data_IF_149465878583
#
_entry.id   IF_149465878583
#
_cell.length_a   1.000
_cell.length_b   1.000
_cell.length_c   1.000
_cell.angle_alpha   90.00
_cell.angle_beta   90.00
_cell.angle_gamma   90.00
#
_symmetry.space_group_name_H-M   'P 1'
#
loop_
_entity.id
_entity.type
_entity.pdbx_description
1 polymer ?
#
# COMPACT_ATOMS: atom_id res chain seq x y z
N UNK A 1 16.47 -15.18 -6.05
CA UNK A 1 16.60 -15.75 -7.76
C UNK A 1 15.79 -14.60 -8.72
N UNK A 2 17.04 -13.52 -9.06
CA UNK A 2 17.15 -11.99 -9.32
C UNK A 2 16.15 -11.90 -10.35
N UNK A 3 14.76 -11.27 -10.18
CA UNK A 3 13.87 -10.74 -11.27
C UNK A 3 14.15 -9.63 -11.92
N UNK A 4 15.84 -9.02 -11.41
CA UNK A 4 15.92 -7.57 -11.44
C UNK A 4 16.52 -7.46 -13.72
N UNK A 5 16.26 -8.74 -14.21
CA UNK A 5 17.10 -8.75 -15.47
C UNK A 5 16.29 -8.59 -17.18
N UNK A 6 14.99 -8.27 -17.02
CA UNK A 6 14.17 -8.29 -17.96
C UNK A 6 13.03 -6.71 -17.86
N UNK A 7 13.89 -5.38 -18.38
CA UNK A 7 13.50 -4.40 -19.08
C UNK A 7 14.48 -3.12 -19.47
N UNK A 8 15.90 -3.64 -19.91
CA UNK A 8 16.97 -2.61 -20.35
C UNK A 8 16.98 -2.48 -21.86
N UNK A 9 16.11 -3.35 -22.66
CA UNK A 9 16.53 -2.55 -23.99
C UNK A 9 15.37 -2.27 -24.85
N UNK A 10 15.09 -1.65 -24.44
CA UNK A 10 14.15 -1.05 -26.02
C UNK A 10 14.43 0.38 -25.98
N UNK A 11 15.07 1.41 -25.35
CA UNK A 11 14.88 2.76 -25.51
C UNK A 11 16.40 3.02 -27.17
N UNK A 12 15.35 2.39 -28.03
CA UNK A 12 15.68 2.02 -28.89
C UNK A 12 15.59 3.94 -30.23
N UNK A 13 16.57 4.56 -30.46
CA UNK A 13 16.13 5.51 -31.17
C UNK A 13 15.55 5.25 -32.03
N UNK A 14 14.17 6.04 -32.66
CA UNK A 14 13.45 6.09 -33.99
C UNK A 14 12.48 7.40 -34.33
N UNK A 15 13.02 8.80 -34.25
CA UNK A 15 13.03 9.50 -34.91
C UNK A 15 12.72 9.39 -36.41
N UNK A 16 11.37 9.02 -36.95
CA UNK A 16 10.89 8.81 -37.85
C UNK A 16 9.37 9.83 -38.31
N UNK A 17 9.56 10.20 -39.17
CA UNK A 17 8.48 11.42 -40.04
C UNK A 17 7.90 10.36 -40.85
N UNK A 18 6.56 10.80 -40.76
CA UNK A 18 5.44 10.44 -41.61
C UNK A 18 4.59 11.75 -41.93
N UNK A 19 5.95 12.28 -43.59
CA UNK A 19 5.18 12.95 -44.27
C UNK A 19 3.62 12.11 -45.05
N UNK A 20 2.75 12.36 -45.69
CA UNK A 20 1.37 12.22 -46.09
C UNK A 20 0.83 13.18 -46.47
N UNK A 21 0.90 13.92 -47.27
CA UNK A 21 0.00 15.31 -47.68
C UNK A 21 -1.19 14.83 -48.72
N UNK A 22 -2.32 15.44 -48.28
CA UNK A 22 -3.50 15.98 -49.17
C UNK A 22 -4.81 16.27 -48.13
N UNK A 23 -4.88 17.86 -48.79
CA UNK A 23 -6.05 18.84 -48.04
C UNK A 23 -5.87 18.78 -46.65
N UNK A 24 -5.14 20.39 -46.42
CA UNK A 24 -5.44 21.14 -45.17
C UNK A 24 -6.65 21.65 -44.95
N UNK A 25 -7.45 21.40 -44.02
CA UNK A 25 -8.49 21.71 -43.75
C UNK A 25 -7.73 22.25 -42.25
N UNK A 26 -7.74 24.03 -42.05
CA UNK A 26 -6.87 24.90 -40.99
C UNK A 26 -7.27 23.72 -39.66
N UNK A 27 -8.36 24.00 -39.44
CA UNK A 27 -9.44 22.83 -38.86
C UNK A 27 -8.44 21.33 -37.86
N UNK A 28 -8.09 20.79 -39.19
CA UNK A 28 -7.68 19.85 -38.78
C UNK A 28 -6.25 19.34 -38.13
N UNK A 29 -5.17 21.13 -38.67
CA UNK A 29 -4.01 21.50 -38.01
C UNK A 29 -3.87 21.88 -36.68
N UNK A 30 -5.06 22.59 -36.71
CA UNK A 30 -5.37 23.14 -34.71
C UNK A 30 -5.37 21.73 -34.14
N UNK A 31 -6.35 20.52 -34.53
CA UNK A 31 -6.39 19.86 -33.69
C UNK A 31 -5.09 18.83 -33.87
N UNK A 32 -4.94 18.92 -34.76
CA UNK A 32 -3.17 17.87 -34.47
C UNK A 32 -2.50 18.31 -33.46
N UNK A 33 -2.08 20.13 -33.34
CA UNK A 33 -1.33 20.90 -32.40
C UNK A 33 -1.69 20.95 -31.31
N UNK A 34 -3.61 20.74 -30.62
CA UNK A 34 -3.69 20.37 -29.31
C UNK A 34 -3.49 19.29 -28.56
N UNK A 35 -3.65 18.08 -30.56
CA UNK A 35 -3.72 16.56 -29.28
C UNK A 35 -2.01 16.29 -28.99
N UNK A 36 -1.02 16.81 -30.08
CA UNK A 36 -0.08 17.00 -29.60
C UNK A 36 0.40 17.61 -28.04
N UNK A 37 -0.03 18.62 -28.13
CA UNK A 37 0.30 19.28 -26.88
C UNK A 37 -0.06 18.42 -25.28
N UNK A 38 -1.10 17.84 -25.70
CA UNK A 38 -1.78 17.00 -24.70
C UNK A 38 -1.03 15.44 -24.25
N UNK A 39 -0.72 14.95 -25.45
CA UNK A 39 0.60 13.93 -25.65
C UNK A 39 1.43 14.18 -25.02
N UNK A 40 2.36 15.39 -24.69
CA UNK A 40 3.73 15.65 -24.07
C UNK A 40 2.89 16.01 -22.62
N UNK A 41 2.16 16.15 -22.60
CA UNK A 41 1.67 16.70 -21.02
C UNK A 41 1.37 15.31 -20.36
N UNK A 42 0.85 14.19 -20.65
CA UNK A 42 0.82 12.93 -20.58
C UNK A 42 1.84 12.10 -20.61
N UNK A 43 2.78 12.46 -21.19
CA UNK A 43 4.35 11.33 -21.44
C UNK A 43 4.72 12.62 -20.00
N UNK A 44 4.40 13.64 -19.29
CA UNK A 44 5.17 14.35 -18.34
C UNK A 44 4.84 13.47 -17.32
N UNK A 45 3.27 12.45 -16.94
CA UNK A 45 2.62 12.20 -16.20
C UNK A 45 3.07 10.73 -16.28
N UNK A 46 3.18 9.75 -16.87
CA UNK A 46 4.10 8.93 -17.20
C UNK A 46 5.09 8.58 -16.56
N UNK A 47 6.16 9.47 -17.18
CA UNK A 47 7.50 9.59 -16.71
C UNK A 47 7.47 10.57 -15.32
N UNK A 48 6.94 11.07 -14.27
CA UNK A 48 6.42 10.99 -12.86
C UNK A 48 6.22 9.99 -12.39
N UNK A 49 5.22 9.16 -12.54
CA UNK A 49 4.64 7.87 -11.77
C UNK A 49 5.75 7.28 -11.84
N UNK A 50 6.26 6.81 -13.00
CA UNK A 50 7.25 5.85 -12.98
C UNK A 50 8.22 5.94 -12.25
N UNK A 51 8.74 7.29 -12.16
CA UNK A 51 9.96 8.00 -11.43
C UNK A 51 9.80 8.19 -9.67
N UNK A 52 8.23 8.00 -9.40
CA UNK A 52 7.92 7.97 -8.06
C UNK A 52 7.77 6.92 -7.74
N UNK A 53 7.56 5.65 -8.51
CA UNK A 53 6.97 4.28 -8.48
C UNK A 53 8.17 3.74 -7.92
N UNK A 54 9.49 3.68 -8.50
CA UNK A 54 10.92 3.44 -8.28
C UNK A 54 11.03 3.71 -6.93
N UNK A 55 10.50 4.78 -6.19
CA UNK A 55 10.72 4.91 -4.85
C UNK A 55 10.38 4.30 -3.71
N UNK A 56 8.91 3.79 -4.09
CA UNK A 56 8.43 2.51 -3.28
C UNK A 56 8.79 1.37 -3.09
N UNK A 57 9.69 1.28 -4.03
CA UNK A 57 10.35 -0.20 -4.50
C UNK A 57 12.17 0.04 -3.80
N UNK A 58 12.31 0.99 -3.05
CA UNK A 58 13.70 1.42 -2.64
C UNK A 58 13.25 2.20 -0.83
N UNK A 59 14.09 1.28 -0.50
CA UNK A 59 14.91 1.03 1.04
C UNK A 59 13.80 2.45 1.83
N UNK A 60 12.80 1.64 2.48
CA UNK A 60 11.29 2.37 3.38
C UNK A 60 11.99 3.58 3.60
N UNK A 61 13.56 3.15 5.00
CA UNK A 61 13.86 4.42 5.82
C UNK A 61 14.05 5.61 4.99
N UNK A 62 13.44 6.42 3.61
CA UNK A 62 13.50 7.20 3.27
C UNK A 62 12.14 7.68 3.05
N UNK A 63 12.00 9.24 3.31
CA UNK A 63 11.01 9.89 3.04
C UNK A 63 10.37 10.08 1.41
N UNK A 64 9.23 9.28 1.43
CA UNK A 64 8.85 9.37 -0.20
C UNK A 64 7.90 11.07 -0.20
N UNK A 65 8.26 11.13 -1.52
CA UNK A 65 7.46 12.32 -1.39
C UNK A 65 7.00 12.26 -3.39
N UNK A 66 5.36 12.80 -2.91
CA UNK A 66 4.71 12.67 -4.03
C UNK A 66 3.72 14.17 -3.97
N UNK A 67 4.19 14.32 -5.37
CA UNK A 67 3.60 16.14 -5.36
C UNK A 67 2.28 16.03 -6.48
N UNK A 68 0.66 15.19 -6.44
CA UNK A 68 -0.23 15.07 -6.25
C UNK A 68 -0.45 16.29 -7.65
N UNK A 69 -0.38 17.65 -7.33
CA UNK A 69 -0.82 18.67 -7.98
C UNK A 69 0.12 18.83 -9.43
N UNK A 70 1.31 18.16 -8.98
CA UNK A 70 1.90 17.68 -10.50
C UNK A 70 1.21 17.19 -11.55
N UNK A 71 0.57 16.25 -11.43
CA UNK A 71 -0.22 15.65 -12.31
C UNK A 71 -1.62 16.03 -12.68
N UNK A 72 -2.07 16.14 -11.40
CA UNK A 72 -3.81 17.63 -11.51
C UNK A 72 -3.50 18.42 -12.35
N UNK A 73 -2.42 19.34 -12.52
CA UNK A 73 -2.28 20.02 -12.83
C UNK A 73 -1.87 19.87 -14.36
N UNK A 74 -1.08 18.75 -15.31
CA UNK A 74 -1.34 18.28 -16.52
C UNK A 74 -2.44 17.74 -16.82
N UNK A 75 -2.87 16.74 -15.97
CA UNK A 75 -4.50 16.15 -16.64
C UNK A 75 -5.16 17.61 -16.78
N UNK A 76 -5.73 18.20 -16.05
CA UNK A 76 -6.56 19.78 -16.12
C UNK A 76 -6.07 20.32 -17.73
N UNK A 77 -4.69 20.37 -17.78
CA UNK A 77 -4.29 21.25 -19.33
C UNK A 77 -4.39 20.42 -20.10
N UNK A 78 -4.20 19.22 -20.28
CA UNK A 78 -4.39 17.86 -21.58
C UNK A 78 -5.55 17.66 -21.40
N UNK A 79 -6.77 17.53 -20.61
CA UNK A 79 -7.97 17.41 -20.81
C UNK A 79 -8.68 19.29 -21.75
N UNK A 80 -8.52 19.99 -21.45
CA UNK A 80 -8.41 21.33 -22.03
C UNK A 80 -8.34 21.73 -23.33
N UNK A 81 -6.93 20.98 -23.55
CA UNK A 81 -6.28 20.96 -25.14
C UNK A 81 -7.13 19.67 -25.66
N UNK A 82 -7.71 18.23 -25.13
CA UNK A 82 -8.04 17.66 -26.30
C UNK A 82 -9.63 17.85 -26.52
N UNK A 83 -10.55 19.04 -25.37
CA UNK A 83 -11.74 19.69 -25.71
C UNK A 83 -11.22 20.38 -26.52
N UNK A 84 -10.49 21.13 -26.77
CA UNK A 84 -10.39 22.23 -28.14
C UNK A 84 -9.95 21.67 -28.95
N UNK A 85 -9.27 20.32 -29.06
CA UNK A 85 -9.28 19.54 -30.52
C UNK A 85 -10.42 18.33 -31.15
N UNK A 86 -11.14 18.60 -29.85
CA UNK A 86 -12.39 17.66 -30.53
C UNK A 86 -13.25 18.58 -31.09
N UNK A 87 -13.30 19.74 -30.92
CA UNK A 87 -13.94 21.16 -31.62
C UNK A 87 -13.58 20.86 -32.91
N UNK A 88 -12.50 20.57 -33.53
CA UNK A 88 -12.19 20.75 -34.69
C UNK A 88 -11.06 19.65 -35.37
N UNK A 89 -11.57 18.48 -34.50
CA UNK A 89 -10.81 16.88 -35.48
C UNK A 89 -11.51 16.77 -36.06
N UNK A 90 -10.86 15.66 -37.12
CA UNK A 90 -11.50 14.67 -38.40
C UNK A 90 -11.78 13.64 -37.87
N UNK A 91 -12.67 12.71 -38.06
CA UNK A 91 -13.62 11.63 -37.36
C UNK A 91 -12.10 10.51 -37.47
N UNK A 92 -11.15 10.52 -38.07
CA UNK A 92 -9.88 9.92 -37.70
C UNK A 92 -9.08 10.69 -36.84
N UNK A 93 -9.46 11.66 -36.62
CA UNK A 93 -8.33 12.12 -35.27
C UNK A 93 -9.24 12.21 -33.69
N UNK A 94 -10.77 12.13 -33.87
CA UNK A 94 -11.27 11.85 -32.82
C UNK A 94 -11.53 10.49 -32.21
N UNK A 95 -11.11 9.69 -32.66
CA UNK A 95 -10.26 8.26 -32.50
C UNK A 95 -8.83 8.31 -31.48
N UNK A 96 -7.91 8.93 -31.36
CA UNK A 96 -7.02 9.45 -30.58
C UNK A 96 -7.53 10.37 -29.79
N UNK A 97 -8.52 11.82 -29.81
CA UNK A 97 -8.55 12.54 -28.70
C UNK A 97 -9.84 11.50 -27.49
N UNK A 98 -10.36 10.94 -28.03
CA UNK A 98 -11.48 9.76 -27.44
C UNK A 98 -10.34 8.84 -26.36
N UNK A 99 -9.59 8.33 -27.12
CA UNK A 99 -8.56 7.33 -26.45
C UNK A 99 -7.35 8.41 -25.44
N UNK A 100 -7.34 9.49 -25.60
CA UNK A 100 -6.79 10.27 -25.05
C UNK A 100 -7.29 11.14 -23.52
N UNK A 101 -8.89 11.20 -23.92
CA UNK A 101 -9.63 11.35 -22.90
C UNK A 101 -10.12 10.49 -21.93
N UNK A 102 -10.34 8.83 -22.54
CA UNK A 102 -10.33 7.77 -21.65
C UNK A 102 -8.85 7.76 -20.55
N UNK A 103 -7.46 8.37 -21.38
CA UNK A 103 -6.53 8.14 -20.45
C UNK A 103 -6.42 8.85 -19.01
N UNK A 104 -6.72 10.48 -19.83
CA UNK A 104 -7.01 11.38 -18.86
C UNK A 104 -7.60 10.92 -17.72
N UNK A 105 -9.15 10.57 -17.51
CA UNK A 105 -9.32 9.99 -16.59
C UNK A 105 -9.22 9.08 -15.77
N UNK A 106 -7.97 8.38 -16.05
CA UNK A 106 -7.49 7.36 -15.23
C UNK A 106 -6.07 8.03 -14.02
N UNK A 107 -5.30 9.08 -15.21
CA UNK A 107 -4.11 9.71 -14.72
C UNK A 107 -4.62 10.08 -13.27
N UNK A 108 -5.72 11.35 -12.72
CA UNK A 108 -6.30 11.52 -11.65
C UNK A 108 -6.43 11.01 -10.51
N UNK A 109 -7.25 9.82 -10.60
CA UNK A 109 -6.99 8.64 -9.71
C UNK A 109 -6.23 8.08 -9.54
N UNK A 110 -4.96 7.64 -10.23
CA UNK A 110 -3.76 6.95 -9.91
C UNK A 110 -3.04 7.70 -9.43
N UNK A 111 -2.81 8.93 -9.60
CA UNK A 111 -2.29 10.13 -8.60
C UNK A 111 -2.93 10.04 -7.57
N UNK A 112 -3.98 10.24 -7.15
CA UNK A 112 -4.34 9.99 -5.35
C UNK A 112 -3.71 8.85 -4.90
N UNK A 113 -4.02 7.55 -5.57
CA UNK A 113 -3.51 6.34 -5.08
C UNK A 113 -2.09 6.66 -4.40
N UNK A 114 -0.63 7.06 -5.46
CA UNK A 114 0.02 7.14 -5.31
C UNK A 114 0.89 8.01 -3.75
N UNK A 115 -0.10 9.18 -3.70
CA UNK A 115 0.02 10.21 -3.14
C UNK A 115 -0.63 9.72 -1.82
N UNK A 116 -1.83 8.72 -1.52
CA UNK A 116 -2.30 7.93 -0.48
C UNK A 116 -0.95 7.08 0.06
N UNK A 117 -0.19 6.68 -0.71
CA UNK A 117 0.74 5.33 -0.61
C UNK A 117 2.10 6.12 0.11
N UNK A 118 2.57 7.15 -0.43
CA UNK A 118 3.57 7.81 0.08
C UNK A 118 3.07 8.61 1.48
N UNK A 119 1.75 8.83 1.75
CA UNK A 119 1.29 9.43 2.91
C UNK A 119 1.37 8.04 4.28
N UNK A 120 0.87 6.83 3.51
CA UNK A 120 0.78 5.84 4.40
C UNK A 120 2.45 5.53 4.55
N UNK A 121 3.57 5.09 3.75
CA UNK A 121 4.77 4.79 4.05
C UNK A 121 5.47 5.71 4.61
N UNK A 122 5.00 6.77 4.68
CA UNK A 122 5.72 7.93 5.75
C UNK A 122 5.34 8.26 7.17
N UNK A 123 3.63 7.74 7.22
CA UNK A 123 3.18 7.56 8.85
C UNK A 123 3.74 6.22 9.00
N UNK A 124 4.11 5.24 8.66
CA UNK A 124 4.87 4.00 9.01
C UNK A 124 6.34 4.15 9.39
N UNK A 125 7.04 5.13 8.95
CA UNK A 125 8.55 5.23 8.79
C UNK A 125 8.38 6.70 10.12
N UNK A 126 7.48 6.98 10.46
CA UNK A 126 7.12 7.54 11.89
C UNK A 126 6.24 6.97 13.14
N UNK A 127 6.29 5.54 13.09
CA UNK A 127 5.77 4.64 14.02
C UNK A 127 6.81 4.64 15.26
N UNK A 128 6.07 5.60 15.76
CA UNK A 128 6.62 5.26 17.58
C UNK A 128 6.33 3.92 17.92
N UNK A 129 7.53 3.33 18.48
CA UNK A 129 6.65 1.77 19.15
C UNK A 129 7.11 1.89 20.86
N UNK A 130 7.68 3.18 21.27
CA UNK A 130 8.25 3.26 22.63
C UNK A 130 6.73 3.97 22.95
N UNK A 131 5.82 4.01 22.61
CA UNK A 131 4.70 4.89 23.12
C UNK A 131 3.13 3.72 22.37
N UNK A 132 3.34 2.56 22.85
CA UNK A 132 2.12 1.74 22.44
C UNK A 132 0.75 2.38 22.00
N UNK A 133 0.51 3.23 23.22
CA UNK A 133 -0.87 4.01 23.02
C UNK A 133 -1.00 5.31 21.74
N UNK A 134 0.08 5.40 21.27
CA UNK A 134 0.63 6.39 20.37
C UNK A 134 0.59 5.92 19.21
N UNK A 135 1.59 4.94 19.09
CA UNK A 135 1.21 4.17 18.19
C UNK A 135 0.01 3.19 17.64
N UNK A 136 -0.97 2.73 18.57
CA UNK A 136 -1.74 2.48 18.17
C UNK A 136 -3.24 3.92 17.44
N UNK A 137 -2.95 4.78 18.23
CA UNK A 137 -3.54 6.02 17.15
C UNK A 137 -3.00 6.16 15.90
N UNK A 138 -1.67 5.85 15.66
CA UNK A 138 -1.31 6.37 14.55
C UNK A 138 -1.36 5.38 13.65
N UNK A 139 -2.01 3.75 13.90
CA UNK A 139 -2.47 3.07 13.13
C UNK A 139 -3.44 3.12 12.86
N UNK A 140 -4.36 3.43 13.44
CA UNK A 140 -5.84 3.84 13.53
C UNK A 140 -6.12 4.92 12.23
N UNK A 141 -5.27 6.24 12.43
CA UNK A 141 -5.42 6.78 11.35
C UNK A 141 -4.66 6.11 9.95
N UNK A 142 -3.81 5.32 9.84
CA UNK A 142 -3.16 4.44 8.75
C UNK A 142 -4.14 4.00 8.10
N UNK A 143 -5.17 3.10 8.60
CA UNK A 143 -6.15 2.29 8.31
C UNK A 143 -7.06 2.94 7.57
N UNK A 144 -7.38 4.32 8.99
CA UNK A 144 -8.80 5.28 7.69
C UNK A 144 -8.19 5.97 6.71
N UNK A 145 -6.96 6.41 6.31
CA UNK A 145 -6.09 6.96 4.98
C UNK A 145 -6.34 5.71 4.07
N UNK A 146 -6.11 4.01 4.29
CA UNK A 146 -6.00 2.89 3.56
C UNK A 146 -7.45 2.86 3.18
N UNK A 147 -8.40 2.75 4.13
CA UNK A 147 -9.53 1.75 3.61
C UNK A 147 -10.08 2.26 2.01
N UNK A 148 -10.33 3.57 1.86
CA UNK A 148 -10.78 3.70 0.31
C UNK A 148 -9.61 3.33 -0.78
N UNK A 149 -8.73 3.59 -0.34
CA UNK A 149 -7.21 3.05 -1.48
C UNK A 149 -7.63 1.66 -2.20
N UNK A 150 -7.85 0.33 -1.33
CA UNK A 150 -8.22 -0.28 -2.02
C UNK A 150 -9.19 -0.49 -3.80
N UNK A 151 -10.24 0.28 -3.31
CA UNK A 151 -11.14 0.02 -3.81
C UNK A 151 -11.12 1.69 -4.84
N UNK A 152 -10.76 2.52 -4.86
CA UNK A 152 -9.76 3.50 -5.54
C UNK A 152 -8.71 2.65 -7.31
N UNK A 153 -7.81 1.40 -6.53
CA UNK A 153 -6.76 1.11 -7.60
C UNK A 153 -7.80 0.34 -8.12
N UNK A 154 -8.73 -0.40 -7.36
CA UNK A 154 -9.76 -1.45 -8.66
C UNK A 154 -9.94 -0.93 -9.66
N UNK A 155 -10.65 0.39 -9.42
CA UNK A 155 -11.34 1.31 -9.99
C UNK A 155 -10.57 1.80 -10.73
N UNK A 156 -9.49 2.17 -10.84
CA UNK A 156 -8.46 2.57 -11.44
C UNK A 156 -8.24 1.90 -12.87
N UNK A 157 -7.45 0.54 -12.38
CA UNK A 157 -7.12 -0.52 -12.85
C UNK A 157 -7.87 -1.14 -14.14
N UNK A 158 -9.70 -0.69 -13.48
CA UNK A 158 -10.50 -1.52 -14.68
C UNK A 158 -10.86 -0.35 -15.36
N UNK A 159 -10.49 1.02 -15.28
CA UNK A 159 -10.72 1.87 -15.80
C UNK A 159 -9.50 1.90 -17.30
N UNK A 160 -8.28 1.79 -16.01
CA UNK A 160 -6.95 1.82 -17.43
C UNK A 160 -6.97 0.37 -18.36
N UNK A 161 -7.64 -0.63 -18.35
CA UNK A 161 -8.36 -1.93 -19.14
C UNK A 161 -8.91 -1.56 -20.13
N UNK A 162 -9.59 -0.36 -20.18
CA UNK A 162 -10.94 0.09 -21.20
C UNK A 162 -9.72 0.92 -22.42
N UNK A 163 -8.89 1.88 -21.84
CA UNK A 163 -8.05 2.86 -22.68
C UNK A 163 -7.30 1.80 -23.49
N UNK A 164 -7.50 2.15 -24.93
CA UNK A 164 -6.66 1.57 -25.96
C UNK A 164 -5.06 1.93 -26.34
N UNK A 165 -4.25 1.18 -25.16
CA UNK A 165 -2.79 1.08 -25.24
C UNK A 165 -1.94 1.17 -26.10
N UNK A 166 -2.88 0.28 -27.41
CA UNK A 166 -1.88 0.45 -28.48
C UNK A 166 -1.63 1.52 -29.27
N UNK A 167 -2.97 2.17 -29.25
CA UNK A 167 -2.97 3.58 -30.00
C UNK A 167 -2.07 4.50 -28.86
N UNK A 168 -1.99 4.23 -27.78
CA UNK A 168 -1.55 5.12 -26.91
C UNK A 168 0.23 5.24 -27.53
N UNK A 169 0.81 4.21 -27.03
CA UNK A 169 1.89 3.36 -27.49
C UNK A 169 2.47 3.82 -29.07
N UNK A 170 1.49 4.26 -29.96
CA UNK A 170 1.84 5.03 -31.06
C UNK A 170 2.01 6.32 -30.75
N UNK A 171 1.54 7.14 -29.83
CA UNK A 171 1.87 7.89 -29.77
C UNK A 171 3.51 8.46 -28.80
N UNK A 172 3.75 7.54 -28.41
CA UNK A 172 4.93 7.29 -27.67
C UNK A 172 4.49 7.52 -25.47
N UNK A 173 3.32 7.54 -25.60
CA UNK A 173 3.15 7.37 -24.20
C UNK A 173 3.11 5.92 -23.76
N UNK A 174 3.72 5.68 -23.30
CA UNK A 174 3.69 4.20 -21.97
C UNK A 174 2.75 3.87 -21.00
N UNK A 175 1.65 3.73 -21.80
CA UNK A 175 0.59 3.42 -21.18
C UNK A 175 0.66 2.22 -20.06
N UNK A 176 1.14 1.04 -21.06
CA UNK A 176 1.27 -0.71 -20.30
C UNK A 176 2.14 -0.62 -19.79
N UNK A 177 3.05 0.94 -19.09
CA UNK A 177 4.09 0.74 -18.28
C UNK A 177 3.24 1.21 -17.26
N UNK A 178 2.33 2.34 -17.09
CA UNK A 178 1.75 3.21 -16.04
C UNK A 178 0.78 2.26 -15.36
N UNK A 179 0.29 1.29 -16.76
CA UNK A 179 -0.49 0.07 -16.05
C UNK A 179 0.18 -0.63 -15.01
N UNK A 180 1.06 -1.63 -15.29
CA UNK A 180 2.07 -2.42 -14.49
C UNK A 180 2.38 -1.61 -13.19
N UNK A 181 2.65 -0.30 -12.99
CA UNK A 181 3.11 0.73 -12.30
C UNK A 181 1.78 0.43 -11.07
N UNK A 182 0.55 0.47 -11.40
CA UNK A 182 -0.78 0.73 -11.13
C UNK A 182 -0.88 -0.87 -10.44
N UNK A 183 -0.60 -2.10 -10.93
CA UNK A 183 -0.74 -3.27 -10.42
C UNK A 183 0.23 -3.49 -9.65
N UNK A 184 1.40 -3.15 -9.74
CA UNK A 184 2.20 -3.56 -8.97
C UNK A 184 1.85 -2.41 -7.52
N UNK A 185 1.35 -1.32 -7.37
CA UNK A 185 0.97 -0.48 -6.62
C UNK A 185 -0.16 -1.46 -5.74
N UNK A 186 -1.04 -1.99 -6.85
CA UNK A 186 -2.49 -2.98 -5.58
C UNK A 186 -1.91 -4.28 -5.07
N UNK A 187 -0.67 -4.62 -5.65
CA UNK A 187 0.14 -5.83 -4.53
C UNK A 187 0.58 -4.57 -3.14
N UNK A 188 1.32 -3.91 -3.23
CA UNK A 188 2.00 -3.00 -2.35
C UNK A 188 0.77 -3.33 -1.07
N UNK A 189 -0.30 -2.46 -1.85
CA UNK A 189 -1.40 -1.77 -0.88
C UNK A 189 -1.94 -3.26 -0.48
N UNK A 190 -2.49 -4.35 -0.60
CA UNK A 190 -2.70 -5.68 -0.08
C UNK A 190 -1.90 -6.20 0.88
N UNK A 191 -0.90 -6.10 0.31
CA UNK A 191 0.13 -6.34 1.85
C UNK A 191 0.29 -5.27 2.92
N UNK A 192 0.20 -4.37 2.66
CA UNK A 192 0.02 -2.62 3.47
C UNK A 192 -1.06 -3.14 4.07
N UNK A 193 -2.18 -3.42 3.99
CA UNK A 193 -3.45 -3.33 4.26
C UNK A 193 -3.19 -5.10 5.25
N UNK A 194 -2.35 -6.05 5.49
CA UNK A 194 -2.62 -6.84 6.11
C UNK A 194 -1.38 -6.62 7.40
N UNK A 195 -0.41 -6.12 7.23
CA UNK A 195 0.26 -5.57 7.97
C UNK A 195 -0.40 -4.45 9.17
N UNK A 196 -0.96 -3.24 8.28
CA UNK A 196 -1.41 -2.83 9.25
C UNK A 196 -2.40 -3.14 10.24
N UNK A 197 -3.49 -4.58 9.93
CA UNK A 197 -4.03 -5.41 10.25
C UNK A 197 -3.18 -5.82 11.29
N UNK A 198 -2.08 -6.68 10.94
CA UNK A 198 -0.79 -7.31 12.20
C UNK A 198 -0.34 -6.34 12.98
N UNK A 199 0.21 -5.32 12.83
CA UNK A 199 0.30 -4.47 13.69
C UNK A 199 -0.51 -3.71 14.80
N UNK A 200 -1.87 -3.91 14.29
CA UNK A 200 -2.39 -3.17 15.28
C UNK A 200 -3.26 -4.06 16.42
N UNK A 201 -3.51 -5.51 15.62
CA UNK A 201 -3.58 -6.67 16.64
C UNK A 201 -2.58 -6.86 17.35
N UNK A 202 -1.08 -6.91 17.05
CA UNK A 202 -0.05 -6.78 17.94
C UNK A 202 0.20 -5.65 18.92
N UNK A 203 -0.43 -4.79 18.72
CA UNK A 203 -0.37 -3.47 19.61
C UNK A 203 -1.27 -3.88 20.73
N UNK A 204 -2.27 -4.13 20.44
CA UNK A 204 -3.60 -4.75 20.77
C UNK A 204 -3.59 -5.76 22.02
N UNK A 205 -2.60 -7.07 21.75
CA UNK A 205 -2.50 -7.75 22.28
C UNK A 205 -1.47 -7.38 23.44
N UNK A 206 -0.04 -6.67 23.14
CA UNK A 206 0.78 -5.96 23.91
C UNK A 206 0.14 -5.06 24.85
N UNK A 207 -0.85 -4.23 24.93
CA UNK A 207 -1.78 -3.64 25.49
C UNK A 207 -2.16 -4.57 26.76
N UNK A 208 -3.09 -5.60 26.01
CA UNK A 208 -3.66 -6.40 26.75
C UNK A 208 -2.84 -7.47 27.81
N UNK A 209 -1.52 -7.62 27.69
CA UNK A 209 -0.37 -8.66 28.20
C UNK A 209 -0.12 -7.51 29.32
N UNK A 210 -0.34 -6.34 29.49
CA UNK A 210 0.23 -5.28 30.60
C UNK A 210 -1.02 -5.00 31.05
N UNK A 211 -1.69 -4.75 30.84
CA UNK A 211 -3.50 -4.75 31.65
C UNK A 211 -3.31 -5.92 32.33
N UNK A 212 -2.99 -7.01 31.93
CA UNK A 212 -3.75 -8.24 32.59
C UNK A 212 -2.65 -8.49 33.99
N UNK A 213 -1.45 -7.74 33.09
CA UNK A 213 -0.41 -7.85 34.66
C UNK A 213 -0.57 -7.12 35.95
N UNK A 214 -1.00 -5.65 35.45
CA UNK A 214 -1.31 -4.76 36.74
C UNK A 214 -2.24 -5.11 37.05
N UNK A 215 -3.66 -6.38 36.67
CA UNK A 215 -4.30 -7.09 37.06
C UNK A 215 -4.38 -7.99 38.14
N UNK A 216 -3.13 -9.07 37.32
CA UNK A 216 -2.55 -9.74 38.40
C UNK A 216 -1.65 -9.73 39.64
N UNK A 217 -0.70 -8.55 39.60
CA UNK A 217 -0.29 -7.93 40.64
C UNK A 217 -1.04 -7.33 41.40
N UNK A 218 -2.36 -6.93 41.69
CA UNK A 218 -3.16 -6.49 42.35
C UNK A 218 -4.16 -7.30 42.73
N UNK A 219 -3.85 -8.70 42.25
CA UNK A 219 -4.78 -9.53 42.67
C UNK A 219 -6.12 -9.52 42.46
N UNK A 220 -6.47 -9.01 41.34
CA UNK A 220 -7.45 -9.69 40.85
C UNK A 220 -7.35 -10.39 39.53
N UNK A 221 -7.65 -11.51 40.06
CA UNK A 221 -7.37 -12.55 38.97
C UNK A 221 -8.47 -13.20 37.96
N UNK A 222 -9.82 -12.52 38.30
CA UNK A 222 -10.78 -12.20 37.16
C UNK A 222 -10.27 -11.19 35.92
N UNK A 223 -10.36 -10.11 36.33
CA UNK A 223 -9.57 -9.10 35.07
C UNK A 223 -8.78 -9.23 34.52
N UNK A 224 -7.58 -10.11 35.21
CA UNK A 224 -6.37 -11.06 34.12
C UNK A 224 -6.87 -11.89 33.45
N UNK A 225 -7.18 -12.82 34.00
CA UNK A 225 -8.06 -13.90 32.90
C UNK A 225 -8.67 -13.39 32.03
N UNK A 226 -9.82 -12.05 31.83
CA UNK A 226 -9.70 -11.78 30.74
C UNK A 226 -8.99 -10.67 29.74
N UNK A 227 -7.91 -10.59 30.59
CA UNK A 227 -6.91 -9.22 30.15
C UNK A 227 -6.04 -10.47 29.14
N UNK A 228 -6.00 -11.45 29.39
CA UNK A 228 -4.66 -12.53 29.11
C UNK A 228 -5.56 -13.06 28.11
N UNK A 229 -6.51 -13.45 27.92
CA UNK A 229 -7.65 -13.88 27.01
C UNK A 229 -7.23 -13.32 25.90
N UNK A 230 -7.69 -11.75 26.06
CA UNK A 230 -8.03 -10.94 24.84
C UNK A 230 -6.59 -10.63 24.55
N UNK A 231 -5.48 -10.46 24.70
CA UNK A 231 -4.35 -10.80 24.67
C UNK A 231 -4.04 -11.86 23.15
N UNK A 232 -4.42 -12.87 23.73
CA UNK A 232 -4.11 -14.44 23.13
C UNK A 232 -5.15 -14.22 21.68
N UNK A 233 -5.99 -13.71 21.72
CA UNK A 233 -7.13 -13.80 20.80
C UNK A 233 -6.38 -12.44 19.76
N UNK A 234 -6.16 -11.60 20.21
CA UNK A 234 -5.55 -10.60 19.02
C UNK A 234 -4.15 -11.19 18.72
N UNK A 235 -3.76 -11.69 19.14
CA UNK A 235 -2.05 -12.16 18.82
C UNK A 235 -2.22 -13.00 17.99
N UNK A 236 -3.49 -13.83 18.04
CA UNK A 236 -3.77 -15.25 17.13
C UNK A 236 -3.94 -14.58 16.04
N UNK A 237 -5.23 -13.06 15.86
CA UNK A 237 -5.44 -11.96 14.43
C UNK A 237 -4.19 -11.63 13.78
N UNK A 238 -3.04 -11.29 14.89
CA UNK A 238 -1.86 -10.66 14.41
C UNK A 238 -0.82 -11.63 13.16
N UNK A 239 -1.16 -12.94 13.78
CA UNK A 239 -0.06 -14.12 13.24
C UNK A 239 -0.95 -14.65 11.85
N UNK A 240 -2.02 -14.41 11.91
CA UNK A 240 -3.14 -14.68 10.80
C UNK A 240 -2.83 -13.64 9.73
N UNK A 241 -2.96 -12.33 10.03
CA UNK A 241 -2.66 -11.08 9.14
C UNK A 241 -1.19 -11.50 8.57
N UNK A 242 -0.01 -11.99 9.21
CA UNK A 242 1.38 -11.94 9.22
C UNK A 242 1.51 -13.03 8.06
N UNK A 243 0.61 -14.08 8.16
CA UNK A 243 0.75 -15.06 7.36
C UNK A 243 -0.16 -14.78 5.80
N UNK A 244 -1.12 -13.56 5.50
CA UNK A 244 -1.04 -13.38 4.50
C UNK A 244 -0.08 -12.27 3.48
N UNK A 245 0.31 -12.02 4.28
CA UNK A 245 1.54 -10.99 3.82
C UNK A 245 2.38 -11.64 2.78
N UNK A 246 2.46 -11.18 1.40
CA UNK A 246 2.79 -12.20 0.51
C UNK A 246 4.96 -11.73 0.36
N UNK A 247 4.67 -10.31 0.54
CA UNK A 247 6.11 -9.76 0.20
C UNK A 247 6.71 -8.88 1.53
N UNK A 248 7.47 -9.93 2.76
CA UNK A 248 7.88 -9.52 3.98
C UNK A 248 8.80 -8.47 3.76
N UNK A 249 9.61 -8.70 2.50
CA UNK A 249 10.43 -7.44 2.82
C UNK A 249 10.04 -6.27 2.88
N UNK A 250 8.78 -6.38 2.98
CA UNK A 250 8.81 -5.06 3.73
C UNK A 250 9.33 -4.60 4.98
N UNK A 251 9.14 -5.21 5.49
CA UNK A 251 9.78 -5.49 7.27
C UNK A 251 11.29 -5.76 7.25
N UNK A 252 12.24 -4.37 6.71
CA UNK A 252 13.56 -5.39 6.56
C UNK A 252 14.23 -4.63 7.87
N UNK A 253 13.91 -4.97 9.00
CA UNK A 253 14.71 -4.36 10.11
C UNK A 253 14.06 -5.87 11.15
N UNK A 254 13.38 -6.46 10.94
CA UNK A 254 12.93 -8.24 11.26
C UNK A 254 12.41 -9.19 10.28
N UNK A 255 13.53 -10.37 10.79
CA UNK A 255 12.85 -11.29 9.95
C UNK A 255 11.77 -11.90 10.02
N UNK A 256 11.02 -12.17 9.06
CA UNK A 256 9.38 -12.69 9.04
C UNK A 256 9.64 -13.73 10.67
N UNK A 257 10.20 -14.66 10.39
CA UNK A 257 10.66 -16.20 10.98
C UNK A 257 10.48 -15.42 12.66
N UNK A 258 11.01 -14.32 12.86
CA UNK A 258 11.13 -13.91 14.05
C UNK A 258 10.19 -13.24 14.99
N UNK A 259 9.27 -12.56 13.92
CA UNK A 259 8.06 -11.90 14.31
C UNK A 259 7.77 -12.68 14.63
N UNK A 260 7.12 -13.69 13.51
CA UNK A 260 6.03 -14.88 13.87
C UNK A 260 6.68 -15.36 14.95
N UNK A 261 7.99 -15.90 15.54
CA UNK A 261 8.40 -16.74 16.59
C UNK A 261 7.85 -15.65 17.66
N UNK A 262 8.14 -14.31 17.85
CA UNK A 262 7.35 -13.42 18.76
C UNK A 262 5.95 -13.49 19.23
N UNK A 263 5.42 -13.43 18.27
CA UNK A 263 3.77 -13.12 18.16
C UNK A 263 3.39 -14.70 19.19
N UNK A 264 4.20 -15.89 18.66
CA UNK A 264 3.38 -17.06 18.70
C UNK A 264 3.38 -17.00 20.31
N UNK A 265 5.02 -16.90 21.10
CA UNK A 265 5.37 -17.28 22.07
C UNK A 265 4.75 -16.12 23.22
N UNK A 266 4.57 -14.97 22.97
CA UNK A 266 3.93 -14.18 23.22
C UNK A 266 1.72 -14.14 23.73
N UNK A 267 1.67 -15.22 22.52
CA UNK A 267 0.35 -15.83 22.43
C UNK A 267 -0.10 -16.92 23.48
N UNK A 268 1.27 -17.97 23.39
CA UNK A 268 1.36 -19.05 24.33
C UNK A 268 1.40 -18.42 25.51
N UNK A 269 2.16 -17.83 26.19
CA UNK A 269 2.56 -17.19 27.08
C UNK A 269 0.87 -16.30 27.54
N UNK A 270 0.21 -15.66 26.97
CA UNK A 270 -0.92 -15.26 27.12
C UNK A 270 -2.18 -16.36 27.61
N UNK A 271 -1.86 -17.75 26.65
CA UNK A 271 -2.89 -18.35 27.14
C UNK A 271 -2.38 -18.93 28.75
N UNK A 272 -1.48 -19.37 29.01
CA UNK A 272 -0.92 -20.08 30.20
C UNK A 272 -1.12 -19.05 31.45
N UNK A 273 -1.05 -17.59 31.24
CA UNK A 273 -1.20 -16.62 32.45
C UNK A 273 -2.89 -16.52 32.43
N UNK A 274 -3.21 -16.84 31.27
CA UNK A 274 -5.22 -16.63 31.58
C UNK A 274 -5.67 -17.83 32.37
N UNK A 275 -4.95 -19.02 32.02
CA UNK A 275 -5.19 -20.38 32.65
C UNK A 275 -4.85 -20.30 33.89
N UNK A 276 -3.77 -19.93 34.29
CA UNK A 276 -3.29 -19.06 35.90
C UNK A 276 -4.31 -18.07 36.20
N UNK A 277 -4.79 -17.30 36.19
CA UNK A 277 -5.78 -16.88 36.80
C UNK A 277 -7.09 -17.05 36.87
N UNK A 278 -7.36 -18.08 35.90
CA UNK A 278 -9.03 -18.59 35.89
C UNK A 278 -8.77 -19.68 37.30
N UNK A 279 -7.46 -20.41 37.65
CA UNK A 279 -7.10 -21.24 38.26
C UNK A 279 -7.14 -20.57 39.52
N UNK A 280 -6.75 -19.39 39.91
CA UNK A 280 -6.67 -18.46 40.92
C UNK A 280 -8.01 -17.97 41.57
N UNK A 281 -8.68 -17.85 40.46
CA UNK A 281 -9.98 -17.35 40.85
C UNK A 281 -10.77 -18.67 40.93
N UNK A 282 -10.82 -19.73 41.03
CA UNK A 282 -11.42 -20.86 41.36
C UNK A 282 -10.64 -21.65 42.94
N UNK A 283 -9.72 -20.38 43.25
CA UNK A 283 -9.28 -21.10 44.48
C UNK A 283 -8.24 -22.56 44.59
N UNK A 284 -7.81 -22.77 43.35
CA UNK A 284 -6.77 -23.61 42.85
C UNK A 284 -5.18 -22.96 42.98
N UNK A 285 -4.61 -21.87 43.63
CA UNK A 285 -3.75 -21.26 43.76
C UNK A 285 -2.41 -22.35 43.75
N UNK A 286 -2.06 -23.59 43.93
CA UNK A 286 -1.05 -24.53 43.49
C UNK A 286 -0.81 -24.78 42.07
N UNK A 287 -2.27 -25.06 40.99
CA UNK A 287 -1.91 -25.03 40.05
C UNK A 287 -1.52 -23.80 38.91
N UNK A 288 -2.44 -22.29 39.53
CA UNK A 288 -2.41 -21.66 38.98
C UNK A 288 -0.46 -21.00 39.24
N UNK A 289 -0.09 -21.32 40.18
CA UNK A 289 1.42 -20.78 40.24
C UNK A 289 2.37 -21.65 39.14
N UNK A 290 1.59 -23.07 38.76
CA UNK A 290 2.56 -23.92 38.31
C UNK A 290 2.00 -22.98 36.77
N UNK A 291 0.86 -22.45 36.64
CA UNK A 291 0.64 -21.89 34.86
C UNK A 291 2.02 -20.98 34.75
N UNK A 292 1.65 -19.63 36.10
CA UNK A 292 2.29 -18.55 35.95
C UNK A 292 3.88 -18.95 35.50
N UNK A 293 4.75 -20.13 36.20
CA UNK A 293 5.59 -20.55 36.26
C UNK A 293 5.88 -20.62 34.32
N UNK A 294 5.11 -21.65 33.84
CA UNK A 294 5.07 -22.09 32.61
C UNK A 294 5.04 -21.07 31.42
N UNK A 295 4.36 -20.37 31.76
CA UNK A 295 4.33 -18.75 31.13
C UNK A 295 5.19 -18.21 31.09
N UNK A 296 6.02 -17.84 32.18
CA UNK A 296 7.52 -17.24 32.41
C UNK A 296 8.99 -18.30 31.26
N UNK A 297 8.91 -19.17 31.60
CA UNK A 297 9.49 -20.13 30.97
C UNK A 297 9.31 -20.31 29.40
N UNK A 298 7.89 -20.15 28.93
CA UNK A 298 7.66 -20.01 27.49
C UNK A 298 8.55 -18.64 26.68
N UNK A 299 9.21 -17.55 27.44
CA UNK A 299 9.50 -16.58 27.17
C UNK A 299 11.10 -16.70 26.93
N UNK A 300 11.29 -17.25 28.93
CA UNK A 300 12.61 -17.61 28.61
C UNK A 300 13.49 -18.32 27.77
N UNK A 301 12.58 -19.70 27.12
CA UNK A 301 13.37 -20.58 26.55
C UNK A 301 12.53 -20.19 24.92
N UNK A 302 12.71 -19.05 24.63
CA UNK A 302 11.85 -18.99 22.87
C UNK A 302 13.51 -18.18 22.57
N UNK A 303 13.79 -19.11 21.31
CA UNK A 303 14.88 -18.69 20.64
C UNK A 303 14.62 -18.01 19.48
N UNK A 304 14.19 -17.06 19.80
CA UNK A 304 13.42 -16.26 18.43
C UNK A 304 14.80 -15.57 17.86
N UNK A 305 15.34 -15.47 16.41
CA UNK A 305 16.85 -15.12 16.63
C UNK A 305 16.60 -14.18 15.08
#
# INVERSE_FOLDING_TARGET
>A
MNRRTYFKLAAGIGVGSISGCLSLDADSEAARANIGDAVDLLQECDKYLISKSEQFDSDTTKVVTFDEQYITSRVSQARRKLDVAADTASSSQMETVDALHEAVDVYEPAADVFAALATLINQMNNLDTDNLQSAQGLIRQMQTTYNPIPSQVDTTIKESNEVDGDLLAEKGIKWETTRAELEEADVIINDLGDSLDMLSALIDGVIAIEDGTDALRDENYAEADTDFSSAKASLEKSNDALARIESPEFFQSVSYEDLKCRILTLRDFSDDMAMGSRLATEDNMSEARRKFREAADTIDQSECY
#
